data_IF_495285882938
#
_entry.id   IF_495285882938
#
_cell.length_a   1.000
_cell.length_b   1.000
_cell.length_c   1.000
_cell.angle_alpha   90.00
_cell.angle_beta   90.00
_cell.angle_gamma   90.00
#
_symmetry.space_group_name_H-M   'P 1'
#
loop_
_entity.id
_entity.type
_entity.pdbx_description
1 polymer ?
#
# COMPACT_ATOMS: atom_id res chain seq x y z
N UNK A 1 -13.27 24.54 1.38
CA UNK A 1 -13.55 23.42 0.53
C UNK A 1 -14.82 23.04 1.25
N UNK A 2 -16.11 22.99 0.46
CA UNK A 2 -17.50 22.52 1.16
C UNK A 2 -17.39 21.11 2.43
N UNK A 3 -16.38 20.42 1.91
CA UNK A 3 -16.51 19.30 3.00
C UNK A 3 -15.44 18.82 4.01
N UNK A 4 -14.17 19.76 3.84
CA UNK A 4 -13.08 19.84 4.91
C UNK A 4 -12.43 20.84 5.53
N UNK A 5 -13.49 22.06 4.97
CA UNK A 5 -13.37 23.87 4.49
C UNK A 5 -11.63 24.12 4.87
N UNK A 6 -11.09 23.48 4.17
CA UNK A 6 -9.81 24.25 4.20
C UNK A 6 -9.43 24.75 2.38
N UNK A 7 -8.80 25.60 2.54
CA UNK A 7 -8.76 26.02 0.69
C UNK A 7 -8.79 25.09 -0.12
N UNK A 8 -9.26 25.33 -1.43
CA UNK A 8 -9.19 24.74 -2.32
C UNK A 8 -7.88 24.78 -3.21
N UNK A 9 -7.25 23.87 -4.06
CA UNK A 9 -6.20 24.59 -4.68
C UNK A 9 -6.59 25.63 -5.82
N UNK A 10 -5.46 26.33 -5.70
CA UNK A 10 -5.52 27.95 -6.78
C UNK A 10 -5.63 27.19 -8.56
N UNK A 11 -5.46 26.10 -8.61
CA UNK A 11 -5.90 25.79 -10.01
C UNK A 11 -5.96 24.06 -9.98
N UNK A 12 -7.89 24.48 -9.62
CA UNK A 12 -8.25 22.97 -9.61
C UNK A 12 -8.08 22.38 -10.88
N UNK A 13 -8.09 20.56 -10.91
CA UNK A 13 -8.20 19.83 -11.88
C UNK A 13 -9.49 20.09 -12.65
N UNK A 14 -9.75 19.28 -14.08
CA UNK A 14 -11.32 18.94 -14.34
C UNK A 14 -12.15 17.99 -13.03
N UNK A 15 -10.97 17.17 -12.94
CA UNK A 15 -11.62 15.74 -12.52
C UNK A 15 -12.51 16.39 -11.07
N UNK A 16 -10.96 17.15 -10.40
CA UNK A 16 -11.69 17.88 -9.12
C UNK A 16 -12.87 18.84 -8.85
N UNK A 17 -12.73 19.38 -10.42
CA UNK A 17 -13.63 20.81 -10.34
C UNK A 17 -15.17 19.81 -10.60
N UNK A 18 -15.45 18.70 -11.27
CA UNK A 18 -16.33 17.89 -11.76
C UNK A 18 -17.03 17.11 -10.80
N UNK A 19 -15.77 16.33 -9.69
CA UNK A 19 -16.57 15.92 -8.43
C UNK A 19 -16.77 17.29 -7.75
N UNK A 20 -16.89 17.81 -7.42
CA UNK A 20 -17.23 18.92 -6.59
C UNK A 20 -18.77 19.06 -6.84
N UNK A 21 -18.83 19.55 -8.52
CA UNK A 21 -20.21 20.02 -9.26
C UNK A 21 -21.29 18.18 -8.17
N UNK A 22 -20.53 17.43 -8.41
CA UNK A 22 -21.58 16.03 -8.12
C UNK A 22 -21.98 15.96 -6.97
N UNK A 23 -20.99 15.80 -6.37
CA UNK A 23 -21.16 16.17 -4.67
C UNK A 23 -22.02 17.79 -3.97
N UNK A 24 -22.32 18.69 -4.73
CA UNK A 24 -22.91 19.71 -4.82
C UNK A 24 -24.56 19.06 -4.71
N UNK A 25 -24.46 18.26 -5.87
CA UNK A 25 -26.08 17.98 -6.55
C UNK A 25 -26.53 16.94 -5.96
N UNK A 26 -25.78 16.05 -4.93
CA UNK A 26 -25.51 14.36 -4.74
C UNK A 26 -26.94 14.76 -3.94
N UNK A 27 -28.00 13.89 -3.56
CA UNK A 27 -28.96 13.24 -2.56
C UNK A 27 -28.44 13.17 -1.31
N UNK A 28 -29.83 14.19 -0.57
CA UNK A 28 -29.51 14.75 1.14
C UNK A 28 -27.91 15.24 1.26
N UNK A 29 -27.35 16.00 0.48
CA UNK A 29 -26.71 16.98 1.14
C UNK A 29 -27.27 18.14 1.80
N UNK A 30 -26.29 18.73 2.56
CA UNK A 30 -27.24 19.43 3.80
C UNK A 30 -25.99 20.91 4.13
N UNK A 31 -26.84 21.71 4.78
CA UNK A 31 -25.59 22.63 4.68
C UNK A 31 -25.28 22.64 6.23
N UNK A 32 -24.16 23.22 6.37
CA UNK A 32 -23.58 23.08 8.11
C UNK A 32 -23.57 24.18 8.39
N UNK A 33 -24.55 24.20 9.49
CA UNK A 33 -24.97 26.29 9.72
C UNK A 33 -23.70 26.38 10.84
N UNK A 34 -23.14 25.59 11.58
CA UNK A 34 -21.94 25.81 12.74
C UNK A 34 -20.74 25.69 12.02
N UNK A 35 -20.45 26.08 10.62
CA UNK A 35 -19.48 26.40 10.07
C UNK A 35 -19.00 27.63 9.60
N UNK A 36 -17.95 28.48 9.64
CA UNK A 36 -17.11 29.37 9.27
C UNK A 36 -17.27 29.50 8.12
N UNK A 37 -17.36 28.37 7.17
CA UNK A 37 -17.04 28.56 6.02
C UNK A 37 -18.62 28.60 5.29
N UNK A 38 -19.27 29.63 4.49
CA UNK A 38 -20.50 30.01 3.89
C UNK A 38 -20.96 28.97 3.18
N UNK A 39 -19.77 27.91 2.49
CA UNK A 39 -19.99 26.97 1.67
C UNK A 39 -20.05 25.47 2.20
N UNK A 40 -20.24 25.51 3.15
CA UNK A 40 -19.84 24.62 4.05
C UNK A 40 -21.18 23.45 4.24
N UNK A 41 -21.00 22.31 3.40
CA UNK A 41 -21.94 21.13 3.19
C UNK A 41 -21.49 20.12 4.10
N UNK A 42 -22.85 19.07 4.48
CA UNK A 42 -22.62 18.12 4.54
C UNK A 42 -22.70 17.05 4.02
N UNK A 43 -22.10 16.01 4.52
CA UNK A 43 -22.63 14.74 3.75
C UNK A 43 -21.39 13.67 4.30
N UNK A 44 -22.03 12.77 4.58
CA UNK A 44 -21.41 11.34 5.21
C UNK A 44 -19.55 11.29 4.75
N UNK A 45 -18.94 10.90 5.62
CA UNK A 45 -17.73 10.83 5.25
C UNK A 45 -16.83 10.14 3.98
N UNK A 46 -17.92 8.94 4.18
CA UNK A 46 -17.47 7.34 3.48
C UNK A 46 -17.97 7.95 1.83
N UNK A 47 -18.85 9.06 1.42
CA UNK A 47 -19.63 9.34 0.70
C UNK A 47 -18.27 10.66 -0.34
N UNK A 48 -17.87 11.34 0.53
CA UNK A 48 -16.97 12.69 0.41
C UNK A 48 -15.39 12.52 0.33
N UNK A 49 -15.23 10.74 0.74
CA UNK A 49 -13.83 10.72 0.87
C UNK A 49 -12.90 10.61 0.06
N UNK A 50 -12.77 10.16 -1.43
CA UNK A 50 -12.52 9.90 -2.85
C UNK A 50 -12.36 11.73 -3.05
N UNK A 51 -13.57 12.46 -2.92
CA UNK A 51 -13.00 14.02 -3.03
C UNK A 51 -12.27 15.16 -2.41
N UNK A 52 -12.47 14.12 -1.11
CA UNK A 52 -11.07 14.89 -0.03
C UNK A 52 -10.07 14.72 -0.13
N UNK A 53 -9.78 12.81 -0.24
CA UNK A 53 -8.43 12.71 -0.81
C UNK A 53 -7.85 13.32 -2.41
N UNK A 54 -8.98 13.26 -3.16
CA UNK A 54 -8.16 14.46 -4.65
C UNK A 54 -7.89 15.61 -4.18
N UNK A 55 -8.60 16.42 -3.49
CA UNK A 55 -8.45 17.87 -2.91
C UNK A 55 -6.98 17.76 -2.38
N UNK A 56 -6.77 17.08 -1.20
CA UNK A 56 -5.38 16.43 -0.71
C UNK A 56 -4.38 16.20 -1.69
N UNK A 57 -4.10 15.51 -2.56
CA UNK A 57 -3.10 15.24 -3.24
C UNK A 57 -3.16 16.51 -4.44
N UNK A 58 -4.00 17.19 -4.99
CA UNK A 58 -3.89 18.26 -5.74
C UNK A 58 -3.42 19.65 -5.04
N UNK A 59 -3.82 19.83 -3.78
CA UNK A 59 -3.24 20.81 -2.80
C UNK A 59 -2.29 20.56 -2.57
N UNK A 60 -1.26 19.35 -1.98
CA UNK A 60 -0.62 18.82 -0.93
C UNK A 60 0.80 18.11 -1.55
N UNK A 61 0.11 17.19 -2.05
CA UNK A 61 0.94 15.90 -2.58
C UNK A 61 1.53 16.01 -3.78
N UNK A 62 0.79 16.44 -4.95
CA UNK A 62 1.12 17.09 -6.69
C UNK A 62 2.12 17.73 -6.26
N UNK A 63 2.00 18.82 -5.65
CA UNK A 63 2.95 19.86 -5.60
C UNK A 63 4.38 19.42 -4.83
N UNK A 64 4.07 18.83 -3.88
CA UNK A 64 5.47 18.84 -2.72
C UNK A 64 6.49 17.93 -3.53
N UNK A 65 5.54 16.91 -4.52
CA UNK A 65 6.21 15.94 -5.33
C UNK A 65 7.37 16.39 -6.31
N UNK A 66 6.41 17.79 -7.36
CA UNK A 66 6.76 18.12 -8.03
C UNK A 66 8.06 19.29 -7.38
N UNK A 67 7.99 19.85 -5.99
CA UNK A 67 8.99 20.28 -5.69
C UNK A 67 10.34 19.50 -5.27
N UNK A 68 9.86 18.20 -5.12
CA UNK A 68 10.98 16.80 -4.98
C UNK A 68 11.55 16.50 -5.94
N UNK A 69 11.53 16.97 -7.08
CA UNK A 69 11.94 16.59 -8.68
C UNK A 69 11.34 15.35 -9.09
N UNK A 70 10.13 15.11 -8.57
CA UNK A 70 9.53 13.82 -8.95
C UNK A 70 9.13 13.97 -10.42
N UNK A 71 9.14 12.69 -11.29
CA UNK A 71 8.43 12.56 -12.85
C UNK A 71 7.13 13.62 -13.07
N UNK A 72 6.95 14.30 -14.07
CA UNK A 72 5.18 14.62 -13.95
C UNK A 72 4.74 14.11 -15.06
N UNK A 73 5.68 13.29 -16.05
CA UNK A 73 5.52 12.79 -17.02
C UNK A 73 6.46 11.21 -17.24
N UNK A 74 5.58 10.06 -17.35
CA UNK A 74 6.39 8.95 -17.24
C UNK A 74 6.50 7.91 -18.62
N UNK A 75 6.80 7.97 -19.69
CA UNK A 75 6.78 7.17 -21.01
C UNK A 75 6.20 5.33 -20.68
N UNK A 76 5.06 5.30 -20.24
CA UNK A 76 4.97 3.71 -19.94
C UNK A 76 4.75 2.79 -20.75
N UNK A 77 4.89 3.68 -22.05
CA UNK A 77 4.85 2.47 -23.41
C UNK A 77 6.06 2.04 -23.58
N UNK A 78 7.25 2.46 -23.16
CA UNK A 78 8.93 2.18 -22.98
C UNK A 78 9.35 1.67 -21.53
N UNK A 79 7.94 1.30 -20.63
CA UNK A 79 8.62 1.12 -19.39
C UNK A 79 8.66 -0.63 -19.51
N UNK A 80 7.81 -1.38 -20.33
CA UNK A 80 8.48 -2.79 -19.89
C UNK A 80 9.85 -3.29 -20.59
N UNK A 81 10.14 -2.78 -21.45
CA UNK A 81 11.88 -2.38 -22.24
C UNK A 81 12.84 -1.99 -21.21
N UNK A 82 12.12 -0.97 -20.28
CA UNK A 82 13.04 -0.77 -18.86
C UNK A 82 13.22 -2.05 -17.75
N UNK A 83 12.14 -2.45 -17.58
CA UNK A 83 12.04 -3.92 -17.22
C UNK A 83 12.95 -4.78 -16.91
N UNK A 84 12.93 -5.34 -18.96
CA UNK A 84 13.05 -6.16 -19.18
C UNK A 84 14.58 -6.07 -18.71
N UNK A 85 15.50 -5.20 -18.56
CA UNK A 85 17.04 -4.42 -18.77
C UNK A 85 17.42 -5.36 -17.08
N UNK A 86 16.50 -5.27 -16.34
CA UNK A 86 16.52 -5.52 -14.84
C UNK A 86 16.81 -6.67 -14.24
N UNK A 87 16.11 -7.47 -15.71
CA UNK A 87 16.09 -9.70 -14.99
C UNK A 87 17.18 -9.99 -14.92
N UNK A 88 18.28 -9.81 -14.96
CA UNK A 88 19.12 -10.63 -15.22
C UNK A 88 19.36 -10.36 -13.46
N UNK A 89 18.95 -8.92 -12.69
CA UNK A 89 19.77 -8.58 -11.22
C UNK A 89 18.30 -9.09 -10.80
N UNK A 90 17.14 -9.33 -11.37
CA UNK A 90 16.05 -9.73 -10.49
C UNK A 90 16.22 -11.43 -10.84
N UNK A 91 16.80 -12.09 -11.26
CA UNK A 91 17.53 -13.25 -11.27
C UNK A 91 18.14 -13.88 -10.61
N UNK A 92 19.34 -12.63 -10.39
CA UNK A 92 20.68 -12.61 -9.04
C UNK A 92 19.90 -12.67 -7.87
N UNK A 93 18.56 -12.06 -7.77
CA UNK A 93 17.67 -12.07 -6.03
C UNK A 93 16.80 -13.23 -6.26
N UNK A 94 16.13 -14.14 -7.30
CA UNK A 94 15.53 -15.42 -7.30
C UNK A 94 16.89 -16.10 -6.69
N UNK A 95 17.82 -16.29 -7.02
CA UNK A 95 19.17 -17.12 -7.21
C UNK A 95 19.76 -17.14 -5.19
N UNK A 96 19.57 -16.21 -4.92
CA UNK A 96 20.15 -15.44 -3.33
C UNK A 96 21.46 -15.25 -3.53
N UNK A 97 21.95 -14.54 -4.86
CA UNK A 97 23.32 -14.45 -5.10
C UNK A 97 23.56 -12.85 -4.58
N UNK A 98 22.16 -11.92 -4.78
CA UNK A 98 22.08 -11.13 -3.88
C UNK A 98 21.15 -10.57 -3.13
N UNK A 99 21.77 -9.87 -2.03
CA UNK A 99 20.91 -9.95 -1.14
C UNK A 99 19.69 -8.78 -0.82
N UNK A 100 18.65 -9.11 -0.72
CA UNK A 100 17.15 -8.28 -0.43
C UNK A 100 16.45 -8.29 0.00
N UNK A 101 16.50 -6.39 0.73
CA UNK A 101 15.31 -6.04 1.79
C UNK A 101 14.18 -6.90 1.93
N UNK A 102 13.52 -6.79 1.07
CA UNK A 102 12.49 -6.84 0.48
C UNK A 102 11.92 -8.29 0.69
N UNK A 103 12.78 -9.26 0.38
CA UNK A 103 12.79 -10.68 0.75
C UNK A 103 12.90 -11.16 1.70
N UNK A 104 13.99 -10.50 2.38
CA UNK A 104 13.96 -10.45 4.27
C UNK A 104 12.76 -10.44 4.74
N UNK A 105 12.10 -8.74 4.54
CA UNK A 105 11.15 -8.47 5.77
C UNK A 105 9.87 -9.30 4.56
N UNK A 106 9.74 -9.88 3.62
CA UNK A 106 9.12 -10.67 3.42
C UNK A 106 8.91 -12.03 4.00
N UNK A 107 9.88 -12.50 4.12
CA UNK A 107 10.33 -14.20 4.72
C UNK A 107 10.01 -13.91 5.93
N UNK A 108 10.23 -12.71 6.55
CA UNK A 108 9.71 -12.75 8.36
C UNK A 108 8.68 -12.27 8.49
N UNK A 109 7.68 -11.67 7.53
CA UNK A 109 6.24 -11.39 7.79
C UNK A 109 5.62 -12.56 7.56
N UNK A 110 5.96 -13.73 6.55
CA UNK A 110 5.71 -14.97 6.36
C UNK A 110 5.79 -15.96 7.43
N UNK A 111 7.03 -15.59 8.05
CA UNK A 111 6.81 -16.58 9.40
C UNK A 111 6.19 -16.61 10.54
N UNK A 112 5.81 -15.15 10.58
CA UNK A 112 5.13 -15.08 11.48
C UNK A 112 4.00 -15.31 11.77
N UNK A 113 3.33 -14.65 10.48
CA UNK A 113 1.74 -14.57 10.26
C UNK A 113 1.36 -15.84 9.28
N UNK A 114 1.99 -16.29 8.68
CA UNK A 114 1.92 -17.66 7.82
C UNK A 114 0.80 -17.06 6.55
N UNK A 115 -0.03 -18.21 6.69
CA UNK A 115 -1.63 -18.06 6.16
C UNK A 115 -2.38 -16.80 5.96
N UNK A 116 -2.28 -16.34 7.08
CA UNK A 116 -3.23 -15.20 7.96
C UNK A 116 -2.80 -13.73 7.15
N UNK A 117 -1.65 -13.68 6.14
CA UNK A 117 -1.57 -12.80 5.38
C UNK A 117 -2.14 -12.49 4.11
N UNK A 118 -2.95 -13.81 3.82
CA UNK A 118 -3.86 -13.98 2.91
C UNK A 118 -4.88 -13.04 2.75
N UNK A 119 -5.55 -12.92 4.44
CA UNK A 119 -6.67 -12.11 4.73
C UNK A 119 -7.01 -10.92 3.94
N UNK A 120 -8.32 -10.68 3.43
CA UNK A 120 -8.40 -9.51 2.71
C UNK A 120 -7.66 -8.22 3.12
N UNK A 121 -7.85 -7.89 4.69
CA UNK A 121 -7.84 -7.24 5.52
C UNK A 121 -5.99 -6.91 5.77
N UNK A 122 -5.58 -8.34 5.50
CA UNK A 122 -3.98 -8.10 5.50
C UNK A 122 -3.37 -7.42 3.78
N UNK A 123 -4.27 -8.11 3.13
CA UNK A 123 -4.03 -7.64 1.71
C UNK A 123 -4.36 -6.13 1.51
N UNK A 124 -5.56 -5.56 2.02
CA UNK A 124 -5.52 -3.74 1.93
C UNK A 124 -4.61 -3.05 2.60
N UNK A 125 -3.67 -3.48 3.95
CA UNK A 125 -2.95 -3.00 4.56
C UNK A 125 -1.75 -3.12 4.20
N UNK A 126 -1.45 -4.27 3.55
CA UNK A 126 -0.02 -3.79 2.76
C UNK A 126 0.03 -3.25 1.21
N UNK A 127 -0.74 -3.06 0.88
CA UNK A 127 -1.02 -2.47 -0.62
C UNK A 127 -0.26 -1.11 -0.62
N UNK A 128 -0.41 -0.22 0.16
CA UNK A 128 0.44 0.65 0.59
C UNK A 128 2.02 0.14 -0.07
N UNK A 129 2.38 -0.45 0.74
CA UNK A 129 3.59 -1.23 0.63
C UNK A 129 4.13 -1.53 -0.98
N UNK A 130 2.77 -2.04 -1.13
CA UNK A 130 3.38 -2.69 -2.87
C UNK A 130 3.31 -1.47 -3.95
N UNK A 131 2.75 -0.34 -3.64
CA UNK A 131 2.76 0.86 -4.81
C UNK A 131 4.68 0.89 -5.13
N UNK A 132 4.50 1.35 -6.69
CA UNK A 132 6.04 1.22 -6.86
C UNK A 132 6.91 2.88 -6.55
N UNK A 133 6.40 3.59 -5.70
CA UNK A 133 6.79 4.86 -5.62
C UNK A 133 6.30 5.81 -6.91
N UNK A 134 6.87 6.75 -6.96
CA UNK A 134 6.66 7.75 -8.36
C UNK A 134 5.44 7.22 -9.53
N UNK A 135 6.17 5.71 -10.01
CA UNK A 135 5.24 5.09 -10.73
C UNK A 135 3.79 5.00 -10.88
N UNK A 136 3.64 5.11 -9.62
CA UNK A 136 1.90 4.91 -9.28
C UNK A 136 0.87 3.40 -9.75
N UNK A 137 -0.06 3.72 -9.78
CA UNK A 137 -1.08 2.78 -10.13
C UNK A 137 -0.68 2.34 -11.14
N UNK A 138 -0.78 3.01 -12.10
CA UNK A 138 -0.69 2.36 -13.96
C UNK A 138 0.82 1.66 -13.76
N UNK A 139 1.75 2.27 -13.57
CA UNK A 139 3.16 1.88 -13.45
C UNK A 139 3.32 0.21 -12.58
N UNK A 140 2.68 0.07 -11.27
CA UNK A 140 1.95 -1.55 -10.50
C UNK A 140 1.57 -2.63 -11.65
N UNK A 141 0.55 -1.88 -12.59
CA UNK A 141 0.01 -2.49 -13.22
C UNK A 141 1.67 -3.43 -14.68
N UNK A 142 1.88 -2.30 -14.76
CA UNK A 142 2.65 -2.60 -15.92
C UNK A 142 4.07 -3.21 -15.71
N UNK A 143 4.30 -2.81 -14.09
CA UNK A 143 5.44 -4.21 -14.09
C UNK A 143 5.14 -5.32 -13.65
N UNK A 144 4.14 -5.42 -12.86
CA UNK A 144 3.61 -6.74 -12.37
C UNK A 144 3.12 -7.74 -13.56
N UNK A 145 2.57 -7.16 -14.57
CA UNK A 145 2.34 -7.71 -15.90
C UNK A 145 3.34 -8.30 -16.11
N UNK A 146 4.74 -7.16 -16.82
CA UNK A 146 5.68 -7.81 -17.50
C UNK A 146 6.64 -8.52 -16.37
N UNK A 147 6.72 -8.59 -15.20
CA UNK A 147 7.07 -10.02 -14.25
C UNK A 147 6.34 -11.02 -14.17
N UNK A 148 5.03 -11.24 -14.65
CA UNK A 148 3.96 -12.19 -14.64
C UNK A 148 4.55 -13.22 -15.51
N UNK A 149 4.36 -12.13 -17.42
CA UNK A 149 4.93 -13.05 -18.44
C UNK A 149 6.67 -13.68 -17.91
N UNK A 150 7.41 -12.89 -17.68
CA UNK A 150 8.43 -13.57 -17.50
C UNK A 150 8.84 -14.65 -16.39
N UNK A 151 8.27 -14.57 -15.27
CA UNK A 151 9.01 -15.11 -14.34
C UNK A 151 8.04 -16.23 -14.01
N UNK A 152 6.90 -16.22 -14.67
CA UNK A 152 5.69 -17.31 -14.23
C UNK A 152 5.00 -17.82 -16.10
N UNK A 153 6.18 -17.72 -16.53
CA UNK A 153 6.02 -18.39 -18.19
C UNK A 153 5.78 -19.85 -17.58
N UNK A 154 5.91 -20.80 -18.36
CA UNK A 154 5.92 -22.25 -18.59
C UNK A 154 7.33 -22.70 -18.25
N UNK A 155 8.60 -22.17 -18.66
CA UNK A 155 9.50 -22.43 -18.92
C UNK A 155 10.13 -22.18 -17.28
N UNK A 156 9.88 -21.01 -16.60
CA UNK A 156 10.48 -20.56 -15.68
C UNK A 156 9.52 -20.50 -14.46
N UNK A 157 8.62 -21.00 -14.38
CA UNK A 157 8.09 -21.30 -13.18
C UNK A 157 8.33 -22.33 -12.23
N UNK A 158 8.80 -23.26 -12.50
CA UNK A 158 9.37 -24.43 -11.46
C UNK A 158 10.57 -23.78 -10.92
N UNK A 159 11.57 -23.02 -11.46
CA UNK A 159 12.80 -22.64 -10.74
C UNK A 159 12.25 -21.22 -10.08
N UNK A 160 11.37 -20.48 -10.35
CA UNK A 160 10.84 -19.48 -9.99
C UNK A 160 10.13 -19.92 -8.29
N UNK A 161 9.18 -21.14 -8.91
CA UNK A 161 8.59 -21.47 -7.40
C UNK A 161 9.32 -22.05 -6.26
N UNK A 162 10.46 -22.98 -6.72
CA UNK A 162 11.61 -23.43 -6.13
C UNK A 162 12.35 -22.51 -5.04
N UNK A 163 12.67 -20.93 -6.18
CA UNK A 163 13.25 -19.83 -5.36
C UNK A 163 12.42 -19.26 -4.66
N UNK A 164 10.88 -19.30 -4.45
CA UNK A 164 10.14 -17.99 -3.89
C UNK A 164 10.09 -19.12 -2.17
N UNK A 165 10.21 -20.34 -2.71
CA UNK A 165 10.40 -21.03 -0.96
C UNK A 165 10.62 -20.44 0.02
N UNK A 166 10.26 -20.16 1.59
CA UNK A 166 9.04 -20.82 1.52
C UNK A 166 7.65 -20.04 1.21
N UNK A 167 8.05 -18.78 0.57
CA UNK A 167 6.53 -17.83 0.29
C UNK A 167 5.81 -18.06 -1.16
N UNK A 168 4.42 -18.23 -0.99
CA UNK A 168 3.84 -18.08 -2.47
C UNK A 168 4.05 -17.15 -3.31
N UNK A 169 4.19 -18.07 -4.62
CA UNK A 169 4.76 -17.22 -5.71
C UNK A 169 4.41 -16.11 -6.35
N UNK A 170 2.72 -15.81 -5.95
CA UNK A 170 2.19 -14.87 -6.32
C UNK A 170 2.88 -13.62 -5.13
N UNK A 171 2.60 -14.01 -4.28
CA UNK A 171 2.99 -13.16 -2.95
C UNK A 171 4.40 -12.46 -3.27
N UNK A 172 5.62 -13.81 -3.39
CA UNK A 172 6.72 -13.62 -3.71
C UNK A 172 7.32 -12.19 -5.29
N UNK A 173 6.03 -12.34 -6.08
CA UNK A 173 6.37 -11.29 -7.10
C UNK A 173 6.09 -9.87 -6.21
N UNK A 174 4.38 -9.99 -6.07
CA UNK A 174 4.15 -8.76 -5.63
C UNK A 174 5.18 -8.13 -4.10
N UNK A 175 5.85 -8.69 -2.94
CA UNK A 175 6.72 -8.33 -2.47
C UNK A 175 8.10 -8.02 -1.95
N UNK A 176 8.40 -8.91 -3.57
CA UNK A 176 9.57 -8.91 -3.55
C UNK A 176 9.99 -8.37 -5.12
N UNK A 177 9.60 -8.83 -6.06
CA UNK A 177 9.75 -8.71 -7.40
C UNK A 177 9.87 -7.55 -7.62
N UNK A 178 8.43 -6.99 -7.77
CA UNK A 178 7.86 -5.78 -8.26
C UNK A 178 8.99 -4.64 -7.46
N UNK A 179 9.03 -4.61 -5.96
CA UNK A 179 9.68 -3.71 -4.90
C UNK A 179 11.01 -3.27 -5.80
N UNK A 180 11.40 -4.59 -5.99
CA UNK A 180 12.68 -4.82 -6.52
C UNK A 180 12.98 -4.17 -7.84
N UNK A 181 11.70 -4.31 -8.81
CA UNK A 181 12.03 -3.62 -9.99
C UNK A 181 11.81 -2.20 -9.68
N UNK A 182 10.84 -1.79 -8.96
CA UNK A 182 10.57 -0.52 -8.71
C UNK A 182 12.01 0.41 -8.64
N UNK A 183 12.66 0.06 -7.50
CA UNK A 183 13.63 0.30 -7.14
C UNK A 183 14.75 0.77 -7.95
N UNK A 184 15.15 -0.52 -8.89
CA UNK A 184 15.83 -0.65 -10.17
C UNK A 184 15.61 0.64 -10.76
N UNK A 185 14.18 0.84 -11.20
CA UNK A 185 14.01 1.87 -12.05
C UNK A 185 13.93 2.93 -11.49
N UNK A 186 14.09 3.63 -9.93
CA UNK A 186 14.16 4.93 -9.03
C UNK A 186 15.82 4.85 -9.96
N UNK A 187 16.58 3.85 -9.34
CA UNK A 187 17.81 3.74 -9.40
C UNK A 187 18.23 4.24 -10.90
N UNK A 188 17.88 4.13 -11.97
CA UNK A 188 18.21 4.56 -13.16
C UNK A 188 17.67 5.69 -13.81
N UNK A 189 16.48 6.61 -13.09
CA UNK A 189 15.77 7.45 -13.52
C UNK A 189 16.93 8.91 -12.21
N UNK A 190 17.55 8.11 -11.34
CA UNK A 190 18.02 8.95 -10.04
C UNK A 190 19.87 8.80 -10.95
N UNK A 191 19.76 7.60 -11.73
CA UNK A 191 21.40 7.27 -12.77
C UNK A 191 22.66 7.01 -10.96
N UNK A 192 22.09 6.69 -9.91
CA UNK A 192 22.32 6.14 -8.73
C UNK A 192 22.67 4.34 -8.37
N UNK A 193 23.02 4.11 -7.61
CA UNK A 193 22.97 2.72 -7.18
C UNK A 193 21.92 2.15 -6.90
N UNK A 194 21.16 1.05 -7.11
CA UNK A 194 19.91 0.28 -6.52
C UNK A 194 19.91 0.04 -5.36
N UNK A 195 21.54 -0.07 -4.37
CA UNK A 195 21.45 0.26 -3.15
C UNK A 195 21.96 0.98 -2.60
N UNK A 196 22.11 2.35 -2.74
CA UNK A 196 21.82 3.80 -2.28
C UNK A 196 20.53 4.04 -1.67
N UNK A 197 20.90 4.49 -0.55
CA UNK A 197 19.62 5.21 0.24
C UNK A 197 18.42 6.07 0.27
N UNK A 198 19.25 6.84 -1.04
CA UNK A 198 18.02 7.90 -1.45
C UNK A 198 17.44 7.29 -2.00
N UNK A 199 17.68 5.98 -2.84
CA UNK A 199 16.51 5.42 -3.66
C UNK A 199 15.79 4.89 -3.04
N UNK A 200 15.95 4.00 -2.17
CA UNK A 200 15.17 3.60 -1.31
C UNK A 200 14.10 4.59 -0.32
N UNK A 201 14.79 5.75 -0.11
CA UNK A 201 14.08 6.75 0.68
C UNK A 201 13.15 7.42 -0.79
N UNK A 202 13.46 7.56 -2.11
CA UNK A 202 12.77 8.37 -2.90
C UNK A 202 11.49 7.00 -3.25
N UNK A 203 11.31 6.03 -3.40
CA UNK A 203 10.43 4.68 -3.21
C UNK A 203 9.56 4.84 -2.17
N UNK A 204 9.90 4.96 -1.14
CA UNK A 204 9.03 4.93 -0.18
C UNK A 204 7.92 6.16 0.18
N UNK A 205 8.56 7.36 0.07
CA UNK A 205 8.40 8.95 0.39
C UNK A 205 7.45 9.43 -1.25
N UNK A 206 7.60 9.16 -2.68
CA UNK A 206 6.76 9.09 -3.60
C UNK A 206 5.44 8.34 -3.93
N UNK A 207 5.42 7.57 -3.12
CA UNK A 207 4.18 6.54 -3.24
C UNK A 207 3.03 7.46 -3.55
N UNK A 208 2.50 7.92 -2.22
CA UNK A 208 1.78 8.96 -2.26
C UNK A 208 1.24 10.00 -3.92
N UNK A 209 2.30 10.57 -4.26
CA UNK A 209 2.41 11.23 -5.34
C UNK A 209 2.29 10.32 -6.63
N UNK A 210 2.56 9.49 -6.92
CA UNK A 210 2.78 8.28 -7.79
C UNK A 210 1.41 7.84 -8.18
N UNK A 211 0.64 7.66 -6.65
CA UNK A 211 -0.89 7.22 -6.81
C UNK A 211 -2.00 8.18 -7.16
N UNK A 212 -1.47 9.67 -6.47
CA UNK A 212 -2.48 10.82 -7.23
C UNK A 212 -2.39 11.20 -8.67
N UNK A 213 -0.97 10.55 -9.36
CA UNK A 213 -0.47 11.22 -10.49
C UNK A 213 -0.57 10.69 -11.61
N UNK A 214 -0.76 9.15 -11.61
CA UNK A 214 -0.58 7.95 -12.51
C UNK A 214 -1.59 6.98 -11.57
N UNK A 215 -2.88 7.48 -11.68
CA UNK A 215 -4.10 6.79 -11.15
C UNK A 215 -4.75 5.56 -12.41
N UNK A 216 -5.47 4.37 -12.05
CA UNK A 216 -5.54 3.65 -12.56
C UNK A 216 -7.00 4.33 -13.69
N UNK A 217 -6.59 4.09 -15.11
CA UNK A 217 -7.41 5.12 -15.86
C UNK A 217 -9.16 4.75 -16.02
N UNK A 218 -8.90 3.28 -15.48
CA UNK A 218 -9.95 2.37 -15.70
C UNK A 218 -11.15 2.14 -14.35
N UNK A 219 -10.40 2.37 -13.38
CA UNK A 219 -11.10 2.85 -12.09
C UNK A 219 -12.23 3.49 -12.07
N UNK A 220 -11.77 4.87 -12.35
CA UNK A 220 -12.00 5.99 -12.30
C UNK A 220 -13.63 5.89 -12.92
N UNK A 221 -14.06 5.35 -14.13
CA UNK A 221 -14.93 5.18 -14.65
C UNK A 221 -16.07 4.19 -14.23
N UNK A 222 -15.42 3.23 -13.29
CA UNK A 222 -16.42 2.02 -12.35
C UNK A 222 -16.87 2.16 -11.89
N UNK A 223 -16.69 3.29 -10.58
CA UNK A 223 -17.18 3.91 -9.81
C UNK A 223 -18.58 4.50 -9.88
N UNK A 224 -19.09 4.01 -10.71
CA UNK A 224 -20.97 5.16 -10.81
C UNK A 224 -21.64 4.10 -9.92
N UNK A 225 -22.05 4.67 -9.38
CA UNK A 225 -23.70 4.59 -8.51
C UNK A 225 -24.17 3.33 -7.88
N UNK A 226 -24.00 2.28 -9.17
CA UNK A 226 -25.07 1.10 -9.34
C UNK A 226 -24.46 -0.14 -8.71
N UNK A 227 -23.22 -0.43 -8.01
CA UNK A 227 -21.95 -1.32 -7.53
C UNK A 227 -22.61 -0.48 -5.73
N UNK A 228 -22.74 0.27 -5.49
CA UNK A 228 -23.09 0.81 -4.18
C UNK A 228 -24.32 0.31 -4.00
N UNK A 229 -25.12 1.28 -4.68
CA UNK A 229 -26.61 0.49 -4.45
C UNK A 229 -27.05 -0.68 -4.79
N UNK A 230 -26.14 -1.68 -5.46
CA UNK A 230 -27.03 -2.87 -5.50
C UNK A 230 -25.88 -4.10 -4.57
N UNK A 231 -24.97 -3.33 -3.39
CA UNK A 231 -24.21 -3.88 -2.48
C UNK A 231 -25.16 -3.67 -1.18
N UNK A 232 -25.80 -2.25 -1.10
CA UNK A 232 -26.60 -1.77 -0.05
C UNK A 232 -28.21 -2.70 -0.25
N UNK A 233 -28.74 -2.72 -1.67
CA UNK A 233 -29.97 -3.57 -1.56
C UNK A 233 -30.05 -5.01 -1.02
N UNK A 234 -28.61 -5.63 -1.62
CA UNK A 234 -28.54 -6.91 -1.16
C UNK A 234 -28.14 -6.99 0.36
N UNK A 235 -27.49 -6.12 1.19
CA UNK A 235 -27.42 -6.40 2.50
C UNK A 235 -29.14 -6.05 3.38
N UNK A 236 -29.69 -5.29 3.20
CA UNK A 236 -31.43 -4.70 3.23
C UNK A 236 -31.88 -5.97 3.04
N UNK A 237 -31.73 -6.84 2.08
CA UNK A 237 -32.68 -7.73 1.99
C UNK A 237 -31.69 -9.05 2.56
N UNK A 238 -30.58 -9.24 2.93
CA UNK A 238 -30.65 -10.15 3.85
C UNK A 238 -30.78 -10.03 5.17
N UNK A 239 -30.98 -8.93 5.54
CA UNK A 239 -32.08 -8.37 6.61
C UNK A 239 -32.88 -8.73 7.13
N UNK A 240 -34.15 -8.08 5.66
CA UNK A 240 -35.22 -8.56 5.90
C UNK A 240 -35.32 -10.16 5.91
N UNK A 241 -34.92 -10.97 5.56
CA UNK A 241 -34.61 -12.52 5.05
C UNK A 241 -34.48 -13.06 6.74
N UNK A 242 -33.37 -12.18 7.66
CA UNK A 242 -33.54 -12.82 8.70
C UNK A 242 -34.42 -12.18 9.96
N UNK A 243 -34.77 -11.19 9.34
CA UNK A 243 -35.92 -10.54 10.65
C UNK A 243 -37.58 -11.48 10.28
N UNK A 244 -37.59 -12.09 8.84
CA UNK A 244 -38.15 -12.58 8.66
C UNK A 244 -38.73 -14.46 8.90
N UNK A 245 -36.91 -14.38 9.10
CA UNK A 245 -37.08 -15.70 10.03
C UNK A 245 -37.21 -15.63 11.19
N UNK A 246 -36.65 -14.70 11.97
CA UNK A 246 -37.09 -14.69 13.31
C UNK A 246 -38.30 -14.52 13.94
N UNK A 247 -39.66 -13.71 12.85
CA UNK A 247 -40.90 -13.63 13.33
C UNK A 247 -41.22 -14.82 12.99
N UNK A 248 -40.91 -15.80 12.13
CA UNK A 248 -41.32 -17.19 11.55
C UNK A 248 -40.66 -18.24 12.52
N UNK A 249 -39.84 -18.27 13.29
CA UNK A 249 -39.41 -18.86 14.82
C UNK A 249 -39.90 -18.75 16.20
N UNK A 250 -40.77 -16.89 16.21
CA UNK A 250 -41.44 -16.27 17.06
C UNK A 250 -43.18 -17.41 17.15
N UNK A 251 -43.58 -17.22 16.07
CA UNK A 251 -45.00 -17.77 15.85
C UNK A 251 -45.22 -19.41 15.89
N UNK A 252 -44.15 -19.76 15.93
CA UNK A 252 -44.28 -21.78 16.62
C UNK A 252 -44.92 -22.61 16.13
N UNK A 253 -44.09 -23.40 14.41
CA UNK A 253 -44.49 -24.54 14.11
C UNK A 253 -43.39 -25.22 13.72
N UNK A 254 -43.03 -26.37 14.24
CA UNK A 254 -42.02 -27.25 14.19
C UNK A 254 -42.56 -27.86 12.92
N UNK A 255 -42.92 -28.26 11.81
CA UNK A 255 -42.91 -28.44 10.59
C UNK A 255 -41.85 -29.04 10.51
N UNK A 256 -41.56 -30.46 9.76
CA UNK A 256 -40.28 -31.58 10.03
C UNK A 256 -40.07 -30.73 7.96
N UNK A 257 -38.61 -30.33 8.03
CA UNK A 257 -38.13 -30.01 6.44
C UNK A 257 -36.93 -31.31 6.30
N UNK A 258 -37.41 -31.75 5.32
CA UNK A 258 -36.45 -32.86 4.78
C UNK A 258 -35.78 -32.99 3.57
N UNK A 259 -34.61 -33.70 3.83
CA UNK A 259 -33.42 -33.28 2.90
C UNK A 259 -33.46 -33.43 1.23
N UNK A 260 -33.22 -32.86 0.64
CA UNK A 260 -33.09 -32.56 -0.52
C UNK A 260 -31.75 -31.49 -1.35
N UNK A 261 -30.57 -32.35 -0.93
CA UNK A 261 -29.47 -31.88 -1.62
C UNK A 261 -28.62 -32.82 -2.42
N UNK A 262 -28.70 -33.09 -3.56
CA UNK A 262 -28.42 -34.02 -4.69
C UNK A 262 -28.24 -33.00 -5.53
N UNK A 263 -26.53 -33.47 -6.14
CA UNK A 263 -25.88 -32.95 -6.92
C UNK A 263 -25.62 -31.45 -7.67
N UNK A 264 -24.47 -30.76 -7.62
CA UNK A 264 -23.00 -30.92 -9.12
C UNK A 264 -22.20 -31.03 -8.13
N UNK A 265 -21.44 -32.01 -8.19
CA UNK A 265 -19.30 -31.96 -8.83
C UNK A 265 -18.76 -31.66 -7.55
N UNK A 266 -17.80 -32.09 -6.36
CA UNK A 266 -16.71 -33.31 -7.16
C UNK A 266 -15.52 -31.83 -7.79
N UNK A 267 -14.09 -32.17 -7.55
CA UNK A 267 -13.13 -32.99 -7.48
C UNK A 267 -11.89 -32.93 -6.77
N UNK A 268 -11.95 -33.44 -6.15
CA UNK A 268 -10.46 -34.03 -5.43
C UNK A 268 -9.09 -32.98 -4.53
N UNK A 269 -8.80 -33.61 -3.09
CA UNK A 269 -7.72 -34.84 -3.24
C UNK A 269 -8.28 -35.65 -1.77
N UNK A 270 -8.26 -36.90 -2.26
CA UNK A 270 -7.80 -37.89 -0.92
C UNK A 270 -6.15 -38.14 -0.75
N UNK A 271 -6.04 -38.87 0.12
CA UNK A 271 -4.41 -39.25 0.55
C UNK A 271 -3.86 -38.87 0.99
N UNK A 272 -3.77 -38.87 2.49
CA UNK A 272 -3.56 -40.77 2.40
C UNK A 272 -3.54 -40.27 4.81
N UNK A 273 -4.30 -41.72 4.60
CA UNK A 273 -4.71 -42.23 6.40
C UNK A 273 -3.57 -42.77 6.48
N UNK A 274 -2.86 -42.64 7.73
CA UNK A 274 -2.27 -43.70 8.57
C UNK A 274 -1.31 -42.79 10.01
N UNK A 275 -2.15 -42.59 11.24
CA UNK A 275 -2.80 -43.70 11.68
C UNK A 275 -1.34 -44.55 12.56
N UNK A 276 -1.24 -44.16 13.46
CA UNK A 276 -0.15 -44.62 15.02
C UNK A 276 -0.74 -44.03 16.36
N UNK A 277 -1.53 -45.42 17.13
CA UNK A 277 -1.27 -44.66 18.49
C UNK A 277 -0.68 -44.03 19.45
N UNK A 278 -0.74 -43.60 20.52
CA UNK A 278 -0.71 -43.63 21.76
C UNK A 278 -0.31 -42.98 22.99
N UNK A 279 -1.09 -42.83 23.94
CA UNK A 279 -0.79 -42.77 25.35
C UNK A 279 -0.96 -41.36 25.95
N UNK A 280 -1.81 -40.92 26.41
CA UNK A 280 -1.52 -40.10 27.84
C UNK A 280 0.02 -39.89 28.37
N UNK A 281 0.11 -38.64 28.80
CA UNK A 281 0.40 -38.32 29.97
C UNK A 281 0.08 -36.93 30.67
N UNK A 282 -1.03 -36.39 31.56
CA UNK A 282 -1.08 -35.47 32.44
C UNK A 282 0.37 -34.96 32.96
N UNK A 283 0.43 -33.99 32.97
CA UNK A 283 1.67 -33.21 33.83
C UNK A 283 1.00 -31.81 33.73
N UNK A 284 0.57 -31.35 34.91
CA UNK A 284 0.47 -30.44 35.58
C UNK A 284 1.42 -29.35 35.47
N UNK A 285 1.80 -28.35 35.20
CA UNK A 285 2.90 -27.61 35.64
C UNK A 285 2.09 -25.77 35.13
N UNK A 286 2.16 -24.77 35.87
CA UNK A 286 2.10 -23.38 36.39
C UNK A 286 2.31 -22.45 35.31
N UNK A 287 0.88 -22.06 35.52
CA UNK A 287 1.08 -20.42 34.75
C UNK A 287 1.58 -19.69 35.77
N UNK A 288 2.32 -19.06 35.84
CA UNK A 288 3.03 -17.98 36.09
C UNK A 288 2.09 -16.62 35.46
N UNK A 289 1.52 -15.95 36.19
CA UNK A 289 0.64 -14.85 35.44
C UNK A 289 1.32 -13.36 35.57
N UNK A 290 0.77 -12.92 34.23
CA UNK A 290 1.40 -11.57 33.87
C UNK A 290 1.74 -10.81 35.04
N UNK A 291 2.72 -10.07 34.76
CA UNK A 291 3.31 -8.87 35.41
C UNK A 291 2.43 -7.49 35.31
N UNK A 292 1.79 -6.50 35.98
CA UNK A 292 1.18 -5.29 35.71
C UNK A 292 2.15 -4.47 35.25
N UNK A 293 1.54 -3.52 33.93
CA UNK A 293 2.05 -2.51 32.80
C UNK A 293 2.46 -0.93 34.19
N UNK A 294 3.20 -0.54 34.64
CA UNK A 294 2.45 0.62 35.65
C UNK A 294 2.59 1.78 34.29
N UNK A 295 1.79 3.09 34.39
CA UNK A 295 1.79 3.80 33.72
C UNK A 295 2.68 5.14 33.67
N UNK A 296 4.06 5.20 32.84
CA UNK A 296 4.56 6.58 32.69
C UNK A 296 3.74 8.01 32.52
N UNK A 297 4.00 8.45 33.81
CA UNK A 297 3.07 9.64 32.83
C UNK A 297 4.07 10.82 32.70
N UNK A 298 3.51 11.97 31.59
CA UNK A 298 4.11 13.09 31.23
C UNK A 298 5.16 13.60 32.21
N UNK A 299 5.85 14.54 32.04
CA UNK A 299 6.26 15.86 32.53
C UNK A 299 7.46 16.19 33.23
N UNK A 300 8.98 16.24 32.61
CA UNK A 300 9.36 17.78 32.78
C UNK A 300 11.11 17.84 32.29
N UNK A 301 11.15 18.89 31.69
CA UNK A 301 12.41 19.24 31.24
C UNK A 301 13.45 19.51 32.51
N UNK A 302 15.05 18.52 32.00
CA UNK A 302 16.35 19.35 32.10
C UNK A 302 17.28 19.32 31.29
N UNK A 303 17.99 20.62 31.09
CA UNK A 303 18.78 20.96 30.28
C UNK A 303 20.08 20.40 30.86
N UNK A 304 20.91 19.40 30.00
CA UNK A 304 21.97 18.92 30.81
C UNK A 304 23.07 19.94 29.54
N UNK A 305 24.30 20.78 30.35
CA UNK A 305 25.06 21.55 29.89
C UNK A 305 26.42 20.45 29.68
N UNK A 306 27.03 20.51 28.57
CA UNK A 306 28.21 19.60 28.16
C UNK A 306 29.19 20.78 28.12
N UNK A 307 29.94 21.19 28.93
CA UNK A 307 31.27 22.02 28.88
C UNK A 307 32.26 21.20 28.26
N UNK A 308 32.78 21.82 27.29
CA UNK A 308 34.30 21.31 26.73
C UNK A 308 35.21 22.77 26.38
N UNK A 309 35.91 23.36 27.39
CA UNK A 309 36.30 24.38 27.39
C UNK A 309 38.00 24.22 26.41
N UNK A 310 38.26 25.41 25.73
CA UNK A 310 39.90 25.76 25.38
C UNK A 310 40.28 25.27 23.84
N UNK A 311 40.33 26.09 22.90
CA UNK A 311 41.41 26.05 21.52
C UNK A 311 41.22 27.68 20.89
N UNK A 312 41.12 28.72 20.96
CA UNK A 312 41.71 29.82 20.18
C UNK A 312 42.34 29.88 19.56
N UNK A 313 42.12 30.20 17.90
CA UNK A 313 42.48 31.56 17.31
C UNK A 313 43.88 31.16 16.92
N UNK A 314 43.85 31.03 15.35
CA UNK A 314 45.40 31.64 14.76
C UNK A 314 44.50 31.42 13.30
N UNK A 315 44.80 33.11 12.86
CA UNK A 315 44.17 33.87 11.68
C UNK A 315 45.47 34.03 10.88
N UNK A 316 45.85 33.62 9.80
CA UNK A 316 47.06 34.29 9.13
C UNK A 316 46.53 33.76 7.47
N UNK A 317 46.24 35.64 7.56
CA UNK A 317 46.22 36.28 6.47
C UNK A 317 48.14 36.85 6.49
N UNK A 318 48.20 36.24 5.22
CA UNK A 318 49.90 37.55 4.92
C UNK A 318 50.37 37.00 3.36
N UNK A 319 49.40 38.05 2.22
CA UNK A 319 49.90 38.35 0.93
C UNK A 319 51.54 38.00 0.84
N UNK A 320 52.19 37.79 -0.12
CA UNK A 320 52.74 38.05 -1.20
C UNK A 320 52.89 37.86 -2.61
N UNK A 321 52.89 38.60 -3.39
CA UNK A 321 53.58 39.62 -4.57
C UNK A 321 54.29 38.50 -5.54
N UNK A 322 54.35 38.09 -6.90
CA UNK A 322 54.51 38.64 -7.29
C UNK A 322 54.39 37.97 -9.05
N UNK A 323 53.59 38.65 -10.18
CA UNK A 323 53.99 38.61 -11.41
C UNK A 323 53.88 37.81 -12.58
N UNK A 324 53.25 38.35 -13.89
CA UNK A 324 53.37 38.18 -15.02
C UNK A 324 53.83 36.62 -15.82
N UNK A 325 53.23 36.59 -16.79
CA UNK A 325 52.66 37.34 -17.96
C UNK A 325 52.54 36.37 -19.19
N UNK A 326 51.93 36.91 -20.15
CA UNK A 326 52.15 36.34 -21.43
C UNK A 326 51.02 34.85 -22.07
N UNK A 327 49.87 34.76 -22.41
CA UNK A 327 49.76 35.62 -24.32
C UNK A 327 48.48 35.08 -24.59
N UNK A 328 47.28 35.30 -25.29
CA UNK A 328 47.37 36.76 -26.13
C UNK A 328 46.04 36.45 -26.37
#
# INVERSE_FOLDING_TARGET
>A
CPFCDEPLPKNPSKKLSELLLYFKEYPGVQKREDSVNSLALYLPFSTTASFCQQHQDEKIVIPNGIKKGWPTKIDFRNLPKRIKKHFSRLTDICEGTIASNFLTIATLEWKKQGSKLRNITNELSTFEIEQPGYYGVKGFEIIFDTLHRHFLSPHLLNSTTEYAKPLPIEYYVRRVLLPETALCLIAEDLKLSPNDVQVRKTLDESRKYGVALFPDEEACLNESSDEEDERLNRSNERKRQIAKKSLLLRDGKEEHYDETISTEKNIDTRLIKSGVKSKMHQKSVEISEPMPIVPIKSGDRKIIKQTGEQGEILLDEVDLNTDQSVKN
#
